data_IF_154560718025
#
_entry.id   IF_154560718025
#
_cell.length_a   1.000
_cell.length_b   1.000
_cell.length_c   1.000
_cell.angle_alpha   90.00
_cell.angle_beta   90.00
_cell.angle_gamma   90.00
#
_symmetry.space_group_name_H-M   'P 1'
#
loop_
_entity.id
_entity.type
_entity.pdbx_description
1 polymer ?
#
# COMPACT_ATOMS: atom_id res chain seq x y z
N UNK A 1 28.58 13.66 -8.95
CA UNK A 1 28.43 12.46 -9.59
C UNK A 1 29.54 11.43 -10.81
N UNK A 2 29.49 10.71 -11.02
CA UNK A 2 30.33 10.12 -12.31
C UNK A 2 29.49 10.10 -13.03
N UNK A 3 29.50 9.90 -14.46
CA UNK A 3 29.02 9.54 -15.50
C UNK A 3 28.41 7.63 -15.72
N UNK A 4 29.20 7.29 -14.54
CA UNK A 4 28.88 5.76 -14.58
C UNK A 4 27.98 5.22 -13.37
N UNK A 5 28.03 6.28 -12.55
CA UNK A 5 27.08 6.21 -11.66
C UNK A 5 25.59 6.40 -11.78
N UNK A 6 25.55 7.57 -12.66
CA UNK A 6 23.89 7.71 -13.12
C UNK A 6 23.58 6.33 -14.14
N UNK A 7 24.53 5.57 -14.60
CA UNK A 7 23.99 4.71 -15.29
C UNK A 7 23.75 3.35 -14.39
N UNK A 8 24.84 3.52 -13.68
CA UNK A 8 24.27 1.97 -12.76
C UNK A 8 22.89 2.09 -12.03
N UNK A 9 22.52 3.81 -11.61
CA UNK A 9 21.52 4.04 -11.18
C UNK A 9 19.58 3.46 -11.80
N UNK A 10 20.09 4.43 -13.10
CA UNK A 10 19.03 3.88 -14.42
C UNK A 10 18.41 2.33 -14.14
N UNK A 11 20.21 1.64 -14.44
CA UNK A 11 20.47 0.33 -14.74
C UNK A 11 19.67 -0.59 -13.65
N UNK A 12 19.69 -0.35 -12.99
CA UNK A 12 19.11 -0.56 -11.37
C UNK A 12 17.67 -0.33 -10.82
N UNK A 13 17.40 0.80 -11.36
CA UNK A 13 15.81 1.42 -11.20
C UNK A 13 15.04 0.20 -12.40
N UNK A 14 15.44 0.75 -13.60
CA UNK A 14 15.41 -0.12 -14.65
C UNK A 14 14.50 -1.62 -14.32
N UNK A 15 15.68 -2.14 -13.50
CA UNK A 15 15.66 -3.52 -13.32
C UNK A 15 14.22 -4.38 -12.28
N UNK A 16 14.20 -3.08 -11.27
CA UNK A 16 13.30 -3.24 -10.22
C UNK A 16 12.03 -2.75 -10.78
N UNK A 17 11.99 -1.99 -11.98
CA UNK A 17 10.59 -1.48 -11.88
C UNK A 17 9.98 -2.95 -13.39
N UNK A 18 11.03 -3.82 -13.87
CA UNK A 18 10.53 -4.89 -14.96
C UNK A 18 10.35 -6.14 -13.94
N UNK A 19 11.07 -6.03 -13.11
CA UNK A 19 10.36 -7.49 -12.48
C UNK A 19 9.49 -7.12 -11.05
N UNK A 20 9.20 -5.81 -11.07
CA UNK A 20 8.16 -5.26 -10.06
C UNK A 20 6.88 -5.50 -11.12
N UNK A 21 6.71 -5.22 -12.45
CA UNK A 21 6.21 -5.45 -13.09
C UNK A 21 5.52 -7.00 -13.45
N UNK A 22 6.60 -7.55 -13.83
CA UNK A 22 6.09 -8.92 -14.03
C UNK A 22 5.32 -9.71 -13.14
N UNK A 23 6.16 -9.43 -11.58
CA UNK A 23 5.50 -10.14 -10.37
C UNK A 23 4.12 -9.41 -10.05
N UNK A 24 4.06 -8.32 -10.03
CA UNK A 24 2.85 -7.76 -10.53
C UNK A 24 1.85 -7.97 -11.01
N UNK A 25 2.15 -8.39 -12.24
CA UNK A 25 1.29 -9.32 -13.21
C UNK A 25 0.77 -10.48 -12.59
N UNK A 26 1.59 -11.04 -11.96
CA UNK A 26 1.31 -12.47 -11.85
C UNK A 26 0.54 -12.57 -10.23
N UNK A 27 0.66 -11.68 -9.26
CA UNK A 27 -0.11 -11.38 -8.27
C UNK A 27 -1.29 -11.50 -8.67
N UNK A 28 -1.69 -10.25 -9.71
CA UNK A 28 -3.05 -10.20 -10.21
C UNK A 28 -3.86 -11.12 -10.79
N UNK A 29 -3.11 -12.28 -11.24
CA UNK A 29 -4.03 -13.65 -11.77
C UNK A 29 -3.95 -14.74 -11.02
N UNK A 30 -3.07 -14.26 -9.72
CA UNK A 30 -2.87 -14.69 -8.68
C UNK A 30 -4.39 -14.65 -7.58
N UNK A 31 -5.61 -13.30 -8.36
CA UNK A 31 -5.97 -13.00 -7.30
C UNK A 31 -5.69 -11.41 -6.20
N UNK A 32 -4.27 -11.73 -5.86
CA UNK A 32 -3.37 -10.69 -4.89
C UNK A 32 -3.18 -9.00 -5.74
N UNK A 33 -3.45 -8.42 -4.81
CA UNK A 33 -3.11 -7.15 -5.26
C UNK A 33 -1.94 -6.84 -5.43
N UNK A 34 -1.90 -5.89 -7.09
CA UNK A 34 -0.16 -5.84 -7.57
C UNK A 34 1.01 -5.93 -7.03
N UNK A 35 0.85 -4.84 -5.77
CA UNK A 35 1.92 -4.46 -4.77
C UNK A 35 2.42 -5.55 -3.99
N UNK A 36 1.83 -6.81 -3.60
CA UNK A 36 2.23 -8.00 -3.38
C UNK A 36 3.30 -8.73 -4.63
N UNK A 37 2.73 -8.34 -5.49
CA UNK A 37 4.12 -8.91 -6.37
C UNK A 37 5.42 -7.84 -6.42
N UNK A 38 4.91 -6.78 -6.49
CA UNK A 38 6.11 -5.58 -6.42
C UNK A 38 6.85 -5.93 -5.22
N UNK A 39 6.15 -6.10 -4.36
CA UNK A 39 7.14 -6.32 -2.87
C UNK A 39 8.45 -7.70 -3.26
N UNK A 40 7.64 -8.61 -3.58
CA UNK A 40 8.44 -9.85 -3.77
C UNK A 40 9.39 -9.42 -4.62
N UNK A 41 9.15 -8.58 -5.84
CA UNK A 41 9.96 -7.90 -6.84
C UNK A 41 11.59 -7.70 -5.84
N UNK A 42 11.06 -6.90 -4.85
CA UNK A 42 12.07 -6.13 -4.36
C UNK A 42 12.78 -7.11 -2.87
N UNK A 43 12.31 -7.86 -2.46
CA UNK A 43 12.84 -9.03 -1.18
C UNK A 43 13.63 -9.74 -2.30
N UNK A 44 12.78 -10.04 -3.55
CA UNK A 44 14.36 -11.09 -4.68
C UNK A 44 15.26 -10.46 -4.94
N UNK A 45 15.19 -9.29 -5.37
CA UNK A 45 16.44 -8.40 -5.90
C UNK A 45 17.57 -7.73 -4.87
N UNK A 46 17.03 -7.78 -3.43
CA UNK A 46 17.63 -7.67 -2.21
C UNK A 46 18.21 -8.40 -2.25
N UNK A 47 17.98 -9.01 -0.81
CA UNK A 47 19.22 -9.54 0.08
C UNK A 47 18.75 -11.24 -0.80
N UNK A 48 18.06 -11.75 -0.97
CA UNK A 48 17.64 -13.04 -1.66
C UNK A 48 17.93 -13.38 -2.82
N UNK A 49 18.89 -12.74 -4.13
CA UNK A 49 19.31 -13.46 -5.37
C UNK A 49 20.69 -13.21 -4.76
N UNK A 50 21.55 -14.19 -5.05
CA UNK A 50 22.88 -14.26 -4.51
C UNK A 50 23.16 -14.10 -3.44
N UNK A 51 22.64 -14.07 -2.41
CA UNK A 51 23.45 -14.15 -1.25
C UNK A 51 23.56 -12.34 -1.38
N UNK A 52 22.95 -11.85 -1.81
CA UNK A 52 23.48 -10.17 -1.78
C UNK A 52 24.57 -9.69 -2.80
N UNK A 53 25.04 -10.87 -3.19
CA UNK A 53 26.09 -10.59 -4.46
C UNK A 53 25.90 -9.46 -5.46
N UNK A 54 24.36 -9.82 -5.87
CA UNK A 54 23.98 -9.41 -6.81
C UNK A 54 23.46 -7.66 -6.44
N UNK A 55 23.04 -7.83 -5.10
CA UNK A 55 22.72 -6.56 -4.60
C UNK A 55 23.95 -5.69 -4.30
N UNK A 56 25.27 -6.10 -3.76
CA UNK A 56 26.65 -5.74 -3.79
C UNK A 56 27.14 -4.88 -5.07
N UNK A 57 26.56 -5.78 -6.19
CA UNK A 57 27.15 -5.07 -7.23
C UNK A 57 26.06 -4.28 -8.26
N UNK A 58 24.49 -4.48 -7.94
CA UNK A 58 23.89 -3.18 -8.44
C UNK A 58 23.53 -2.18 -7.80
N UNK A 59 23.59 -2.29 -6.50
CA UNK A 59 23.51 -0.83 -5.51
C UNK A 59 24.42 -1.04 -4.65
N UNK A 60 25.67 -0.09 -4.87
CA UNK A 60 26.52 0.49 -4.76
C UNK A 60 26.24 1.26 -3.58
N UNK A 61 27.31 1.11 -2.80
CA UNK A 61 26.88 2.25 -1.09
C UNK A 61 26.18 3.55 -0.98
N UNK A 62 26.76 4.19 -2.14
CA UNK A 62 26.56 5.48 -2.23
C UNK A 62 25.44 6.10 -2.90
N UNK A 63 24.74 5.02 -3.51
CA UNK A 63 23.27 5.12 -4.32
C UNK A 63 22.30 4.72 -3.37
N UNK A 64 22.26 4.08 -2.18
CA UNK A 64 21.76 3.27 -1.11
C UNK A 64 20.86 4.37 -0.53
N UNK A 65 21.46 5.05 0.32
CA UNK A 65 20.74 6.29 0.77
C UNK A 65 19.19 7.42 -0.26
N UNK A 66 19.33 7.34 -1.45
CA UNK A 66 18.82 7.28 -1.97
C UNK A 66 17.26 6.91 -2.88
N UNK A 67 18.10 5.76 -3.03
CA UNK A 67 17.15 4.56 -3.27
C UNK A 67 16.04 4.81 -2.11
N UNK A 68 16.77 4.25 -0.25
CA UNK A 68 15.56 4.36 0.53
C UNK A 68 15.62 5.53 0.30
N UNK A 69 15.10 6.36 0.38
CA UNK A 69 14.09 7.82 0.39
C UNK A 69 13.13 8.21 -0.50
N UNK A 70 13.30 6.90 -1.91
CA UNK A 70 12.93 6.81 -2.67
C UNK A 70 11.55 5.91 -2.49
N UNK A 71 12.08 4.59 -1.49
CA UNK A 71 11.08 3.69 -1.36
C UNK A 71 10.55 4.23 0.14
N UNK A 72 10.87 5.18 0.54
CA UNK A 72 10.35 6.03 2.07
C UNK A 72 9.15 6.59 1.38
N UNK A 73 9.03 7.16 0.40
CA UNK A 73 7.86 8.49 -0.45
C UNK A 73 7.61 7.51 -0.85
N UNK A 74 7.41 6.49 -2.05
CA UNK A 74 6.85 5.58 -2.42
C UNK A 74 5.79 4.61 -1.00
N UNK A 75 6.53 4.29 0.08
CA UNK A 75 5.08 3.75 1.05
C UNK A 75 4.17 4.76 1.54
N UNK A 76 4.98 6.29 1.94
CA UNK A 76 3.84 7.22 2.19
C UNK A 76 2.97 7.71 1.47
N UNK A 77 3.01 7.46 -0.03
CA UNK A 77 2.14 7.95 -0.98
C UNK A 77 1.30 6.64 -1.04
N UNK A 78 1.97 5.31 -0.82
CA UNK A 78 0.93 4.22 -1.18
C UNK A 78 0.23 3.91 -0.07
N UNK A 79 0.14 4.60 1.67
CA UNK A 79 -0.37 4.44 2.54
C UNK A 79 -1.58 5.92 2.29
N UNK A 80 -1.18 6.65 2.34
CA UNK A 80 -1.94 8.15 2.14
C UNK A 80 -3.08 8.04 1.22
N UNK A 81 -2.43 7.35 0.28
CA UNK A 81 -3.65 7.33 -1.56
C UNK A 81 -4.95 7.06 -0.88
N UNK A 82 -5.03 5.63 -0.47
CA UNK A 82 -5.97 4.79 -0.38
C UNK A 82 -6.78 5.16 0.82
N UNK A 83 -6.05 6.46 1.97
CA UNK A 83 -6.95 6.70 3.27
C UNK A 83 -7.48 7.96 3.00
N UNK A 84 -7.15 8.77 1.59
CA UNK A 84 -8.18 9.76 1.43
C UNK A 84 -9.47 9.39 0.53
N UNK A 85 -9.27 8.04 0.39
CA UNK A 85 -10.60 7.59 -0.48
C UNK A 85 -11.64 6.45 0.48
N UNK A 86 -11.31 6.58 1.73
CA UNK A 86 -12.48 6.35 2.31
C UNK A 86 -12.69 7.19 3.21
N UNK A 87 -13.94 7.51 2.94
CA UNK A 87 -14.85 9.11 3.76
C UNK A 87 -15.00 8.99 5.47
N UNK A 88 -14.30 9.47 6.14
CA UNK A 88 -14.51 9.43 7.17
C UNK A 88 -16.08 8.63 7.83
N UNK A 89 -16.05 7.24 8.23
CA UNK A 89 -17.56 6.59 8.89
C UNK A 89 -18.00 7.52 10.13
N UNK A 90 -18.79 8.45 9.80
CA UNK A 90 -19.58 9.33 10.51
C UNK A 90 -20.61 8.52 11.14
N UNK A 91 -21.35 7.86 10.71
CA UNK A 91 -22.54 6.76 10.93
C UNK A 91 -22.74 6.30 12.19
N UNK A 92 -21.85 5.87 12.80
CA UNK A 92 -21.85 5.42 14.20
C UNK A 92 -22.43 6.16 15.52
N UNK A 93 -22.29 7.48 15.11
CA UNK A 93 -23.33 9.10 16.23
C UNK A 93 -24.48 8.77 15.60
N UNK A 94 -24.76 8.94 14.42
CA UNK A 94 -26.17 9.16 13.59
C UNK A 94 -27.44 7.65 14.15
N UNK A 95 -26.75 6.76 13.91
CA UNK A 95 -27.22 5.44 14.41
C UNK A 95 -27.50 5.24 15.74
N UNK A 96 -26.68 5.68 16.93
CA UNK A 96 -26.89 5.95 18.46
C UNK A 96 -27.96 7.02 18.94
N UNK A 97 -27.80 7.93 18.48
CA UNK A 97 -29.11 9.12 17.94
C UNK A 97 -30.22 8.51 17.77
N UNK A 98 -30.82 7.70 16.38
CA UNK A 98 -31.58 7.68 15.87
C UNK A 98 -32.09 6.17 16.94
N UNK A 99 -31.54 5.33 17.54
CA UNK A 99 -31.91 4.62 18.32
C UNK A 99 -32.98 5.02 20.00
N UNK A 100 -31.86 6.18 20.16
CA UNK A 100 -32.52 6.65 21.79
C UNK A 100 -33.67 7.61 21.08
N UNK A 101 -33.56 7.97 19.69
CA UNK A 101 -35.01 8.62 19.29
C UNK A 101 -36.50 7.79 19.28
N UNK A 102 -36.10 6.34 18.38
CA UNK A 102 -36.93 5.24 18.65
C UNK A 102 -37.02 4.93 19.65
N UNK A 103 -36.87 5.06 20.63
CA UNK A 103 -37.17 4.59 21.79
C UNK A 103 -38.55 5.04 22.98
N UNK A 104 -38.20 6.46 22.32
CA UNK A 104 -39.64 7.00 22.88
C UNK A 104 -40.53 7.56 21.91
N UNK A 105 -41.15 6.46 22.09
CA UNK A 105 -42.64 7.09 21.05
C UNK A 105 -43.68 5.30 21.50
N UNK A 106 -44.11 5.26 22.15
CA UNK A 106 -45.23 3.95 22.57
C UNK A 106 -46.01 4.93 23.45
N UNK A 107 -47.32 5.86 23.28
CA UNK A 107 -48.36 5.73 24.08
C UNK A 107 -48.86 4.68 25.05
N UNK A 108 -48.99 4.77 26.43
CA UNK A 108 -49.56 3.82 26.89
C UNK A 108 -51.44 3.96 26.66
N UNK A 109 -51.85 2.80 25.78
CA UNK A 109 -53.09 2.65 25.68
C UNK A 109 -53.96 3.87 25.55
N UNK A 110 -54.46 2.94 24.19
CA UNK A 110 -55.93 2.93 23.50
C UNK A 110 -56.40 1.63 23.39
N UNK A 111 -57.08 1.41 24.49
CA UNK A 111 -57.67 0.20 24.24
C UNK A 111 -59.37 0.40 23.39
N UNK A 112 -59.12 0.15 22.19
CA UNK A 112 -60.17 0.52 21.27
C UNK A 112 -61.46 -0.35 21.79
N UNK A 113 -62.29 -0.03 22.83
CA UNK A 113 -62.94 -1.11 23.47
C UNK A 113 -64.96 -0.38 21.85
N UNK A 114 -65.31 -1.43 21.00
CA UNK A 114 -66.09 -1.63 20.59
C UNK A 114 -67.56 -2.20 21.26
#
# INVERSE_FOLDING_TARGET
>A
MTPEQVQSFFAALAAVLVLGRLLGAAARRLGQPPVVGELLAGVLLGPTLFDGAAARFLFPADIRPLLAALADLGLVLFIVTPSWISPPSGGEEAEHLRSRATGCDSPPGRTAVL
#
